data_IF_759487071439
#
_entry.id   IF_759487071439
#
_cell.length_a   1.000
_cell.length_b   1.000
_cell.length_c   1.000
_cell.angle_alpha   90.00
_cell.angle_beta   90.00
_cell.angle_gamma   90.00
#
_symmetry.space_group_name_H-M   'P 1'
#
loop_
_entity.id
_entity.type
_entity.pdbx_description
1 polymer ?
#
# COMPACT_ATOMS: atom_id res chain seq x y z
N UNK A 1 -1.54 37.90 7.52
CA UNK A 1 -0.44 36.91 8.06
C UNK A 1 -0.97 35.40 8.69
N UNK A 2 -0.78 35.07 7.71
CA UNK A 2 -1.35 33.92 7.50
C UNK A 2 -1.08 32.62 8.82
N UNK A 3 -2.04 31.66 8.51
CA UNK A 3 -1.44 30.33 9.55
C UNK A 3 -0.84 29.25 9.44
N UNK A 4 0.33 29.27 10.55
CA UNK A 4 1.52 28.09 10.28
C UNK A 4 0.44 26.54 10.14
N UNK A 5 1.11 26.57 8.83
CA UNK A 5 0.59 24.90 8.48
C UNK A 5 1.69 23.91 9.20
N UNK A 6 1.02 23.27 9.81
CA UNK A 6 1.94 22.05 11.02
C UNK A 6 1.36 20.81 10.17
N UNK A 7 2.97 20.08 9.90
CA UNK A 7 2.78 18.85 8.93
C UNK A 7 3.12 17.89 9.92
N UNK A 8 1.57 16.84 10.19
CA UNK A 8 2.10 15.91 10.73
C UNK A 8 3.49 14.73 10.76
N UNK A 9 3.81 14.06 11.67
CA UNK A 9 4.45 12.56 11.16
C UNK A 9 4.21 11.60 10.47
N UNK A 10 4.40 11.20 9.34
CA UNK A 10 3.86 10.13 8.75
C UNK A 10 3.78 8.78 9.21
N UNK A 11 5.24 8.63 9.62
CA UNK A 11 5.58 7.34 11.25
C UNK A 11 6.44 7.38 12.07
N UNK A 12 6.05 6.60 12.45
CA UNK A 12 6.75 6.31 13.63
C UNK A 12 8.20 5.40 13.74
N UNK A 13 8.70 5.50 14.24
CA UNK A 13 10.15 5.20 14.50
C UNK A 13 10.33 3.72 15.40
N UNK A 14 11.24 3.04 15.44
CA UNK A 14 11.27 1.57 16.07
C UNK A 14 11.99 2.68 17.61
N UNK A 15 11.67 2.06 18.51
CA UNK A 15 12.09 2.31 19.88
C UNK A 15 13.39 1.94 20.26
N UNK A 16 13.36 0.59 19.84
CA UNK A 16 15.22 -0.18 20.20
C UNK A 16 15.91 0.40 18.63
N UNK A 17 16.84 0.73 18.59
CA UNK A 17 17.40 1.19 17.44
C UNK A 17 17.62 -0.25 17.01
N UNK A 18 18.70 -1.02 17.44
CA UNK A 18 18.80 -2.58 17.40
C UNK A 18 18.70 -3.75 17.72
N UNK A 19 17.88 -3.89 17.02
CA UNK A 19 17.05 -5.26 17.51
C UNK A 19 16.87 -6.29 15.73
N UNK A 20 17.36 -7.41 16.20
CA UNK A 20 17.39 -8.71 15.68
C UNK A 20 16.21 -9.38 15.05
N UNK A 21 15.52 -9.62 16.00
CA UNK A 21 14.53 -10.20 15.67
C UNK A 21 13.80 -9.26 14.51
N UNK A 22 13.45 -7.56 14.82
CA UNK A 22 12.80 -6.76 14.07
C UNK A 22 13.05 -7.05 12.89
N UNK A 23 14.63 -6.20 12.91
CA UNK A 23 15.42 -6.39 11.68
C UNK A 23 15.02 -7.32 10.64
N UNK A 24 15.52 -8.64 11.36
CA UNK A 24 15.20 -9.99 10.32
C UNK A 24 13.68 -10.04 9.53
N UNK A 25 12.72 -9.53 10.49
CA UNK A 25 11.50 -9.65 10.06
C UNK A 25 10.96 -8.56 9.16
N UNK A 26 11.51 -7.57 9.35
CA UNK A 26 11.29 -6.38 8.42
C UNK A 26 11.91 -6.71 6.96
N UNK A 27 12.94 -6.90 6.79
CA UNK A 27 13.85 -7.38 5.88
C UNK A 27 13.35 -8.45 4.81
N UNK A 28 12.26 -9.58 5.67
CA UNK A 28 11.62 -10.23 5.03
C UNK A 28 10.19 -9.72 4.46
N UNK A 29 9.69 -8.17 4.92
CA UNK A 29 8.67 -7.70 4.17
C UNK A 29 9.38 -7.04 2.84
N UNK A 30 10.34 -6.09 3.44
CA UNK A 30 11.23 -5.29 2.01
C UNK A 30 11.24 -6.55 0.58
N UNK A 31 11.82 -7.56 1.16
CA UNK A 31 12.17 -8.32 -0.31
C UNK A 31 10.63 -8.78 -0.59
N UNK A 32 10.29 -9.12 0.32
CA UNK A 32 8.26 -9.66 -0.17
C UNK A 32 7.94 -9.14 -1.10
N UNK A 33 7.97 -7.60 -1.02
CA UNK A 33 7.39 -6.27 -1.44
C UNK A 33 7.80 -5.05 -1.97
N UNK A 34 9.52 -5.20 -2.05
CA UNK A 34 10.38 -4.98 -3.45
C UNK A 34 10.07 -3.69 -2.91
N UNK A 35 10.34 -2.99 -1.49
CA UNK A 35 10.72 -1.67 -0.82
C UNK A 35 11.82 -1.23 -0.92
N UNK A 36 11.47 0.36 -0.91
CA UNK A 36 12.99 0.57 -0.92
C UNK A 36 13.91 1.10 0.40
N UNK A 37 12.80 0.99 1.56
CA UNK A 37 12.84 1.02 3.00
C UNK A 37 12.71 0.82 3.65
N UNK A 38 12.54 0.46 5.07
CA UNK A 38 12.10 0.13 6.07
C UNK A 38 11.04 1.53 6.62
N UNK A 39 11.38 2.85 6.00
CA UNK A 39 10.56 3.64 6.48
C UNK A 39 9.33 3.45 5.91
N UNK A 40 9.26 2.95 5.16
CA UNK A 40 7.44 2.05 4.46
C UNK A 40 6.81 1.28 4.91
N UNK A 41 7.90 0.77 5.63
CA UNK A 41 6.82 -0.34 6.72
C UNK A 41 6.55 0.54 8.07
N UNK A 42 7.08 1.71 8.27
CA UNK A 42 7.00 2.30 9.71
C UNK A 42 6.15 3.15 9.34
N UNK A 43 5.76 3.88 8.13
CA UNK A 43 4.27 4.36 7.15
C UNK A 43 3.20 3.35 7.78
N UNK A 44 3.57 2.19 6.89
CA UNK A 44 2.60 1.70 6.84
C UNK A 44 1.64 0.99 9.04
N UNK A 45 2.41 0.42 9.22
CA UNK A 45 2.41 0.21 11.13
C UNK A 45 1.96 1.42 11.37
N UNK A 46 2.23 2.21 11.19
CA UNK A 46 1.47 3.94 11.78
C UNK A 46 0.65 4.35 11.05
N UNK A 47 -0.05 4.29 10.01
CA UNK A 47 -1.39 4.15 9.37
C UNK A 47 -2.02 3.00 10.48
N UNK A 48 -1.66 1.91 10.35
CA UNK A 48 -2.65 0.60 10.93
C UNK A 48 -2.60 1.05 12.24
N UNK A 49 -2.27 1.86 13.27
CA UNK A 49 -2.08 2.37 14.39
C UNK A 49 -3.01 3.36 14.42
N UNK A 50 -3.08 3.99 13.50
CA UNK A 50 -4.13 5.06 13.63
C UNK A 50 -5.59 4.47 13.50
N UNK A 51 -5.55 3.36 12.80
CA UNK A 51 -6.77 2.88 13.00
C UNK A 51 -7.07 2.37 13.50
N UNK A 52 -6.60 1.56 14.39
CA UNK A 52 -6.60 0.84 15.40
C UNK A 52 -7.22 1.52 17.03
N UNK A 53 -6.09 2.68 17.02
CA UNK A 53 -7.07 3.61 18.05
C UNK A 53 -7.84 4.79 17.86
N UNK A 54 -8.64 4.54 16.54
CA UNK A 54 -9.76 4.98 16.18
C UNK A 54 -11.50 3.44 16.46
N UNK A 55 -10.88 2.13 16.13
CA UNK A 55 -11.58 1.51 16.33
C UNK A 55 -11.76 1.66 17.72
N UNK A 56 -10.60 1.59 18.52
CA UNK A 56 -10.90 1.79 20.49
C UNK A 56 -11.45 2.60 20.56
N UNK A 57 -11.91 3.83 20.34
CA UNK A 57 -12.53 5.40 20.34
C UNK A 57 -13.82 4.84 19.98
N UNK A 58 -14.25 3.85 19.23
CA UNK A 58 -15.46 3.48 18.80
C UNK A 58 -16.23 2.30 19.48
N UNK A 59 -15.45 1.96 20.67
CA UNK A 59 -15.86 0.44 21.10
C UNK A 59 -17.11 0.88 21.83
N UNK A 60 -17.27 2.29 22.66
CA UNK A 60 -18.74 2.56 23.31
C UNK A 60 -19.65 2.84 22.24
N UNK A 61 -19.45 3.66 21.43
CA UNK A 61 -20.10 4.14 20.64
C UNK A 61 -21.59 3.49 19.58
N UNK A 62 -22.35 3.73 18.79
CA UNK A 62 -23.43 3.23 18.77
C UNK A 62 -22.67 2.55 17.12
N UNK A 63 -24.15 1.25 17.45
CA UNK A 63 -23.67 0.93 15.96
C UNK A 63 -23.70 1.09 14.82
N UNK A 64 -24.29 2.26 14.25
CA UNK A 64 -24.35 3.19 13.44
C UNK A 64 -22.47 3.79 12.81
N UNK A 65 -22.29 4.26 13.64
CA UNK A 65 -21.39 4.73 13.61
C UNK A 65 -20.10 3.64 13.46
N UNK A 66 -20.19 2.42 13.87
CA UNK A 66 -18.85 1.25 13.36
C UNK A 66 -19.74 0.65 12.18
N UNK A 67 -20.49 0.63 11.59
CA UNK A 67 -21.41 0.46 10.24
C UNK A 67 -19.92 0.84 9.59
N UNK A 68 -20.97 2.78 9.44
CA UNK A 68 -20.00 3.44 8.70
C UNK A 68 -18.52 3.36 8.16
N UNK A 69 -17.92 3.03 10.02
CA UNK A 69 -16.33 2.85 9.83
C UNK A 69 -15.42 1.97 9.23
N UNK A 70 -16.58 0.70 9.39
CA UNK A 70 -16.79 -0.84 8.31
C UNK A 70 -16.58 -0.38 6.97
N UNK A 71 -17.87 0.45 6.62
CA UNK A 71 -17.93 0.82 5.40
C UNK A 71 -16.79 1.27 4.52
N UNK A 72 -16.11 2.45 5.39
CA UNK A 72 -14.99 3.09 4.80
C UNK A 72 -13.92 2.10 4.54
N UNK A 73 -13.72 1.37 5.62
CA UNK A 73 -12.34 0.19 5.26
C UNK A 73 -12.75 -0.61 4.18
N UNK A 74 -13.80 -1.11 4.34
CA UNK A 74 -14.25 -2.08 3.05
C UNK A 74 -13.75 -1.54 1.77
N UNK A 75 -14.52 -0.36 1.54
CA UNK A 75 -13.98 0.50 0.43
C UNK A 75 -12.42 0.83 0.15
N UNK A 76 -11.98 0.92 1.28
CA UNK A 76 -10.29 0.99 1.02
C UNK A 76 -9.76 -0.72 0.55
N UNK A 77 -10.67 -1.80 0.65
CA UNK A 77 -10.24 -3.03 0.47
C UNK A 77 -9.68 -3.99 1.83
N UNK A 78 -10.00 -3.34 3.15
CA UNK A 78 -10.48 -4.25 4.77
C UNK A 78 -10.63 -4.75 4.53
N UNK A 79 -11.58 -6.28 4.47
CA UNK A 79 -12.85 -6.92 4.88
C UNK A 79 -12.57 -7.52 6.16
N UNK A 80 -13.57 -6.33 6.63
CA UNK A 80 -13.64 -6.27 8.13
C UNK A 80 -15.25 -6.14 8.27
N UNK A 81 -15.35 -6.99 9.15
CA UNK A 81 -16.73 -7.30 9.97
C UNK A 81 -16.95 -6.75 11.48
N UNK A 82 -15.78 -6.50 12.30
CA UNK A 82 -15.38 -6.62 13.23
C UNK A 82 -14.86 -6.05 13.75
N UNK A 83 -14.80 -4.94 15.28
CA UNK A 83 -13.91 -4.51 15.63
C UNK A 83 -12.37 -4.83 16.39
N UNK A 84 -12.54 -6.68 16.40
CA UNK A 84 -11.52 -7.50 16.83
C UNK A 84 -10.94 -7.04 15.47
N UNK A 85 -11.66 -7.80 14.29
CA UNK A 85 -10.48 -7.37 12.69
C UNK A 85 -9.12 -6.73 12.77
N UNK A 86 -9.79 -5.16 12.95
CA UNK A 86 -9.50 -3.88 13.14
C UNK A 86 -8.02 -4.32 13.55
N UNK A 87 -8.21 -4.75 14.96
CA UNK A 87 -7.27 -4.97 15.83
C UNK A 87 -6.36 -5.37 15.22
N UNK A 88 -6.89 -7.17 15.02
CA UNK A 88 -6.01 -7.81 13.89
C UNK A 88 -5.31 -7.43 13.08
N UNK A 89 -5.68 -6.84 12.29
CA UNK A 89 -4.65 -5.70 10.97
C UNK A 89 -2.98 -6.41 11.22
N UNK A 90 -2.12 -6.55 9.91
CA UNK A 90 -1.22 -6.51 9.62
C UNK A 90 -0.71 -5.55 9.19
N UNK A 91 0.91 -5.38 9.35
CA UNK A 91 1.46 -4.43 8.22
C UNK A 91 1.30 -4.97 6.73
N UNK A 92 1.09 -6.56 6.48
CA UNK A 92 1.17 -6.71 5.13
C UNK A 92 0.08 -6.50 4.92
N UNK A 93 -1.24 -6.33 5.52
CA UNK A 93 -2.38 -5.98 4.76
C UNK A 93 -2.73 -4.44 3.93
N UNK A 94 -1.54 -3.72 4.70
CA UNK A 94 -1.77 -2.35 3.98
C UNK A 94 -0.82 -2.08 2.72
N UNK A 95 -0.11 -2.87 2.92
CA UNK A 95 0.98 -3.12 1.80
C UNK A 95 0.40 -3.84 0.65
N UNK A 96 -0.28 -4.84 1.30
CA UNK A 96 -1.18 -5.30 -0.46
C UNK A 96 -1.95 -4.71 -0.90
N UNK A 97 -2.57 -3.19 -0.46
CA UNK A 97 -3.30 -2.47 -0.96
C UNK A 97 -2.64 -1.60 -2.53
N UNK A 98 -1.33 -1.71 -1.92
CA UNK A 98 -0.46 -0.66 -2.50
C UNK A 98 -0.33 -0.73 -4.40
N UNK A 99 -0.24 0.47 -4.97
CA UNK A 99 -0.56 0.55 -6.60
C UNK A 99 0.81 -1.01 -6.84
N UNK A 100 2.05 -0.92 -6.22
CA UNK A 100 2.80 -1.57 -6.71
C UNK A 100 2.84 -3.24 -6.41
N UNK A 101 1.86 -3.56 -5.82
CA UNK A 101 1.34 -4.74 -5.46
C UNK A 101 0.22 -4.89 -6.46
N UNK A 102 -0.63 -4.62 -6.47
CA UNK A 102 -1.75 -4.98 -6.81
C UNK A 102 -1.11 -4.72 -8.59
N UNK A 103 -0.31 -4.41 -8.54
CA UNK A 103 0.18 -4.34 -10.59
C UNK A 103 0.87 -5.60 -10.41
N UNK A 104 1.83 -5.76 -9.39
CA UNK A 104 2.30 -7.23 -9.68
C UNK A 104 1.36 -8.27 -9.28
N UNK A 105 0.34 -8.39 -8.69
CA UNK A 105 -0.85 -9.62 -8.42
C UNK A 105 -1.46 -9.49 -9.79
N UNK A 106 -1.53 -8.41 -10.62
CA UNK A 106 -2.27 -8.25 -11.72
C UNK A 106 -1.70 -8.70 -12.92
N UNK A 107 -0.25 -9.30 -12.97
CA UNK A 107 0.66 -9.90 -13.66
C UNK A 107 0.73 -8.56 -14.99
N UNK A 108 0.88 -7.55 -14.80
CA UNK A 108 1.17 -6.52 -15.43
C UNK A 108 2.94 -6.24 -14.90
N UNK A 109 3.55 -7.09 -14.08
CA UNK A 109 5.08 -7.00 -13.71
C UNK A 109 5.04 -8.66 -13.61
N UNK A 110 6.54 -8.58 -13.72
CA UNK A 110 7.25 -10.26 -13.32
C UNK A 110 7.48 -10.03 -11.95
N UNK A 111 8.17 -9.10 -11.23
CA UNK A 111 8.24 -9.11 -10.22
C UNK A 111 7.92 -7.69 -9.28
N UNK A 112 7.90 -7.44 -8.55
CA UNK A 112 7.43 -6.40 -7.08
C UNK A 112 8.42 -5.22 -7.36
N UNK A 113 9.94 -5.21 -7.92
CA UNK A 113 10.66 -4.07 -8.02
C UNK A 113 10.74 -4.03 -9.60
N UNK A 114 10.14 -4.86 -10.87
CA UNK A 114 9.88 -4.32 -11.97
C UNK A 114 8.68 -3.37 -11.67
N UNK A 115 7.24 -3.78 -11.17
CA UNK A 115 5.98 -2.91 -10.71
C UNK A 115 6.36 -1.81 -10.44
N UNK A 116 7.22 -1.63 -9.56
CA UNK A 116 7.92 -0.48 -9.19
C UNK A 116 8.74 0.90 -10.10
N UNK A 117 9.68 0.05 -11.05
CA UNK A 117 10.42 0.67 -12.13
C UNK A 117 9.23 1.18 -13.04
N UNK A 118 7.95 0.41 -13.55
CA UNK A 118 7.34 0.54 -14.56
C UNK A 118 5.97 2.02 -14.10
N UNK A 119 5.39 1.85 -12.49
CA UNK A 119 4.68 2.76 -11.93
C UNK A 119 6.07 4.04 -12.21
N UNK A 120 7.09 4.04 -12.02
CA UNK A 120 7.86 5.36 -11.54
C UNK A 120 8.32 6.22 -13.10
N UNK A 121 8.29 5.09 -14.40
CA UNK A 121 8.48 5.50 -15.47
C UNK A 121 6.87 5.97 -16.50
N UNK A 122 6.11 6.35 -15.60
CA UNK A 122 4.44 6.69 -15.94
C UNK A 122 3.90 5.99 -16.77
N UNK A 123 3.88 4.74 -16.69
CA UNK A 123 3.48 3.68 -17.97
C UNK A 123 2.08 2.91 -17.88
N UNK A 124 1.64 3.09 -15.80
CA UNK A 124 0.47 2.65 -15.54
C UNK A 124 -0.80 4.11 -15.45
N UNK A 125 -1.98 3.70 -15.69
CA UNK A 125 -2.64 4.48 -15.28
C UNK A 125 -3.94 3.99 -14.51
N UNK A 126 -4.63 4.99 -13.69
CA UNK A 126 -5.77 4.30 -12.72
C UNK A 126 -7.03 5.36 -12.98
N UNK A 127 -7.54 4.96 -13.70
CA UNK A 127 -9.48 5.75 -13.80
C UNK A 127 -8.61 6.80 -14.90
N UNK A 128 -7.61 6.61 -15.92
CA UNK A 128 -7.93 7.05 -16.70
C UNK A 128 -6.70 8.71 -16.50
N UNK A 129 -6.33 8.48 -14.99
CA UNK A 129 -4.53 9.41 -14.49
C UNK A 129 -3.59 8.57 -14.50
N UNK A 130 -2.54 9.01 -15.23
CA UNK A 130 -1.61 8.30 -14.93
C UNK A 130 -0.74 8.72 -13.23
N UNK A 131 -0.54 7.33 -12.61
CA UNK A 131 0.18 7.16 -11.37
C UNK A 131 1.45 7.03 -11.73
N UNK A 132 2.81 8.23 -10.82
CA UNK A 132 3.79 7.49 -10.67
C UNK A 132 4.07 6.92 -9.21
N UNK A 133 3.28 7.07 -8.11
CA UNK A 133 3.67 6.73 -6.85
C UNK A 133 3.47 5.24 -6.69
N UNK A 134 4.37 4.44 -5.91
CA UNK A 134 4.07 3.06 -5.86
C UNK A 134 3.70 2.86 -4.47
N UNK A 135 3.25 3.76 -3.63
CA UNK A 135 2.91 4.00 -2.38
C UNK A 135 1.27 4.28 -2.72
N UNK A 136 0.72 4.82 -4.01
CA UNK A 136 -0.79 4.90 -4.00
C UNK A 136 -1.58 3.52 -3.35
N UNK A 137 -2.59 4.59 -2.76
CA UNK A 137 -3.77 3.11 -1.75
C UNK A 137 -4.51 2.98 -3.22
N UNK A 138 -4.87 1.62 -3.01
CA UNK A 138 -5.94 2.00 -4.34
C UNK A 138 -7.27 0.93 -3.63
N UNK A 139 -8.10 1.60 -3.73
CA UNK A 139 -9.49 1.18 -3.23
C UNK A 139 -10.17 0.25 -4.33
N UNK A 140 -11.26 -0.21 -3.70
CA UNK A 140 -12.13 -1.43 -4.62
C UNK A 140 -12.20 -1.18 -5.85
N UNK A 141 -12.87 -0.14 -5.82
CA UNK A 141 -13.35 0.37 -7.02
C UNK A 141 -12.26 0.67 -8.29
N UNK A 142 -11.11 1.08 -7.94
CA UNK A 142 -9.98 1.50 -8.59
C UNK A 142 -9.30 0.33 -9.04
N UNK A 143 -9.00 -1.13 -8.46
CA UNK A 143 -8.73 -1.97 -9.22
C UNK A 143 -8.78 -2.36 -10.13
N UNK A 144 -9.93 -2.69 -10.60
CA UNK A 144 -10.58 -2.78 -11.96
C UNK A 144 -10.03 -2.27 -12.83
N UNK A 145 -9.81 -0.52 -13.04
CA UNK A 145 -9.30 0.69 -13.44
C UNK A 145 -8.33 0.30 -13.57
N UNK A 146 -7.41 -0.36 -13.77
CA UNK A 146 -5.58 -0.28 -14.01
C UNK A 146 -5.26 -0.66 -14.96
N UNK A 147 -4.91 0.00 -15.78
CA UNK A 147 -4.25 -0.27 -17.53
C UNK A 147 -3.13 0.40 -17.71
N UNK A 148 -2.24 -0.25 -18.61
CA UNK A 148 -1.21 0.48 -19.15
C UNK A 148 -1.29 1.27 -20.11
N UNK A 149 -0.58 2.31 -20.01
CA UNK A 149 -0.29 3.30 -21.42
C UNK A 149 0.58 2.52 -22.50
N UNK A 150 -0.48 2.65 -23.50
CA UNK A 150 0.27 1.80 -24.70
C UNK A 150 1.05 1.89 -25.67
N UNK A 151 1.66 3.55 -24.89
CA UNK A 151 2.56 3.98 -25.97
C UNK A 151 4.15 4.04 -25.66
N UNK A 152 4.63 3.39 -23.94
CA UNK A 152 5.69 3.36 -23.66
C UNK A 152 6.70 2.38 -23.27
N UNK A 153 5.95 1.02 -23.83
CA UNK A 153 6.18 -0.31 -23.57
C UNK A 153 7.20 -0.59 -24.95
N UNK A 154 8.51 -0.67 -24.93
CA UNK A 154 9.13 -1.34 -25.88
C UNK A 154 9.16 -2.87 -25.84
N UNK A 155 8.40 -3.46 -26.91
CA UNK A 155 8.06 -4.29 -27.50
C UNK A 155 9.77 -5.04 -26.86
N UNK A 156 9.67 -6.36 -26.41
CA UNK A 156 10.88 -7.03 -26.61
C UNK A 156 10.87 -7.45 -27.69
N UNK A 157 12.05 -7.24 -28.42
CA UNK A 157 12.37 -8.14 -29.78
C UNK A 157 13.10 -8.99 -29.37
N UNK A 158 12.27 -10.38 -29.79
CA UNK A 158 12.57 -11.58 -29.73
C UNK A 158 13.92 -11.85 -30.25
N UNK A 159 15.05 -12.19 -29.45
CA UNK A 159 16.55 -12.55 -29.91
C UNK A 159 16.45 -13.06 -30.72
N UNK A 160 15.98 -13.41 -31.75
CA UNK A 160 16.33 -14.47 -33.57
C UNK A 160 17.44 -14.90 -33.24
N UNK A 161 17.47 -16.17 -32.39
CA UNK A 161 18.46 -17.42 -32.52
C UNK A 161 18.16 -18.14 -33.87
N UNK A 162 19.55 -17.78 -34.88
CA UNK A 162 19.64 -17.87 -35.79
C UNK A 162 20.82 -19.13 -34.76
N UNK A 163 20.81 -19.99 -35.37
CA UNK A 163 22.00 -21.60 -35.56
C UNK A 163 21.16 -22.82 -35.96
#
# INVERSE_FOLDING_TARGET
>A
MGDIKRKPNLYSRPRKAFDAARIAAEKEIVQKYGLKSKREIWKASAKISTLRNRAKTLIPKSPEEKKEFFNKLNGMGLNIENIADVLALKTENWLDRRLQTIVFKKGLAKTPLQARQIISHNSISVNGRTVNVPSFFVTKDLESKISLIAGKIKEKKEAVVEQ
#
